data_IF_168449461371
#
_entry.id   IF_168449461371
#
_cell.length_a   1.000
_cell.length_b   1.000
_cell.length_c   1.000
_cell.angle_alpha   90.00
_cell.angle_beta   90.00
_cell.angle_gamma   90.00
#
_symmetry.space_group_name_H-M   'P 1'
#
loop_
_entity.id
_entity.type
_entity.pdbx_description
1 polymer ?
#
# COMPACT_ATOMS: atom_id res chain seq x y z
N UNK A 1 8.16 28.14 30.14
CA UNK A 1 9.39 28.16 28.82
C UNK A 1 10.66 27.43 29.05
N UNK A 2 11.01 26.53 28.81
CA UNK A 2 12.12 26.15 29.06
C UNK A 2 13.56 26.59 28.05
N UNK A 3 14.47 27.05 28.60
CA UNK A 3 15.71 27.53 28.37
C UNK A 3 16.88 26.28 28.15
N UNK A 4 16.86 26.39 26.80
CA UNK A 4 17.87 25.15 26.09
C UNK A 4 19.06 26.23 26.51
N UNK A 5 20.07 25.35 26.59
CA UNK A 5 21.90 25.61 26.05
C UNK A 5 22.33 25.79 24.52
N UNK A 6 22.87 26.65 23.91
CA UNK A 6 23.26 26.94 22.94
C UNK A 6 23.82 25.63 22.23
N UNK A 7 24.36 24.87 23.15
CA UNK A 7 24.66 23.17 22.75
C UNK A 7 23.42 22.26 22.21
N UNK A 8 22.86 22.70 22.94
CA UNK A 8 20.97 21.75 22.83
C UNK A 8 20.64 22.48 21.74
N UNK A 9 20.19 23.78 21.10
CA UNK A 9 20.25 24.09 19.65
C UNK A 9 20.88 23.68 18.77
N UNK A 10 22.40 23.42 18.57
CA UNK A 10 23.21 23.12 17.89
C UNK A 10 22.70 21.24 17.82
N UNK A 11 22.49 20.35 18.49
CA UNK A 11 22.60 19.03 18.48
C UNK A 11 20.70 18.94 17.71
N UNK A 12 19.81 19.42 17.90
CA UNK A 12 18.66 19.25 17.81
C UNK A 12 18.85 19.35 15.57
N UNK A 13 19.09 20.23 15.28
CA UNK A 13 19.43 20.22 13.99
C UNK A 13 20.08 19.13 13.45
N UNK A 14 21.33 19.01 14.26
CA UNK A 14 22.41 17.46 13.79
C UNK A 14 21.35 16.18 13.83
N UNK A 15 20.78 15.96 14.89
CA UNK A 15 19.78 14.86 15.17
C UNK A 15 19.14 14.68 13.42
N UNK A 16 18.18 15.64 13.49
CA UNK A 16 17.14 16.00 12.48
C UNK A 16 17.91 15.61 11.26
N UNK A 17 18.75 16.34 10.40
CA UNK A 17 20.06 16.02 9.48
C UNK A 17 19.82 14.60 9.14
N UNK A 18 20.26 14.16 10.36
CA UNK A 18 20.77 12.81 10.24
C UNK A 18 20.07 11.47 9.94
N UNK A 19 18.79 11.88 10.41
CA UNK A 19 17.22 10.99 10.39
C UNK A 19 17.04 11.65 9.23
N UNK A 20 16.71 12.74 8.72
CA UNK A 20 16.49 12.90 7.12
C UNK A 20 17.36 11.91 6.08
N UNK A 21 18.79 12.48 6.11
CA UNK A 21 19.47 11.96 5.25
C UNK A 21 19.32 9.91 5.41
N UNK A 22 18.85 9.52 6.77
CA UNK A 22 19.03 7.78 7.02
C UNK A 22 17.47 7.60 6.05
N UNK A 23 16.44 8.75 5.90
CA UNK A 23 15.23 8.44 5.54
C UNK A 23 14.97 8.34 3.70
N UNK A 24 16.10 9.53 3.59
CA UNK A 24 16.55 9.54 1.98
C UNK A 24 16.76 8.38 1.31
N UNK A 25 18.62 7.83 2.19
CA UNK A 25 18.84 6.53 2.01
C UNK A 25 18.31 5.50 2.10
N UNK A 26 17.07 5.34 2.95
CA UNK A 26 16.37 4.17 3.01
C UNK A 26 15.64 4.43 1.53
N UNK A 27 14.60 4.93 1.06
CA UNK A 27 13.88 5.55 0.57
C UNK A 27 14.51 5.29 -1.33
N UNK A 28 15.38 5.82 -1.27
CA UNK A 28 16.95 5.71 -2.48
C UNK A 28 17.17 4.17 -2.26
N UNK A 29 17.57 3.79 -1.89
CA UNK A 29 17.83 2.27 -1.52
C UNK A 29 16.55 1.27 -2.02
N UNK A 30 15.50 1.21 -1.30
CA UNK A 30 14.22 0.69 -1.39
C UNK A 30 13.65 0.67 -3.22
N UNK A 31 13.83 2.04 -3.82
CA UNK A 31 13.62 2.30 -5.02
C UNK A 31 14.34 1.19 -6.06
N UNK A 32 15.24 1.13 -5.65
CA UNK A 32 16.64 0.52 -6.80
C UNK A 32 15.77 -0.97 -6.33
N UNK A 33 15.79 -1.35 -5.28
CA UNK A 33 15.09 -3.14 -4.85
C UNK A 33 14.04 -3.58 -5.86
N UNK A 34 13.53 -2.62 -5.38
CA UNK A 34 11.77 -2.79 -5.98
C UNK A 34 11.78 -2.88 -7.80
N UNK A 35 12.54 -1.44 -8.37
CA UNK A 35 12.79 -1.60 -9.55
C UNK A 35 13.36 -2.97 -10.25
N UNK A 36 14.67 -3.32 -9.45
CA UNK A 36 15.33 -4.64 -9.64
C UNK A 36 14.33 -5.59 -9.90
N UNK A 37 13.65 -5.55 -8.76
CA UNK A 37 12.71 -7.06 -8.18
C UNK A 37 11.99 -7.10 -9.61
N UNK A 38 11.33 -5.78 -10.03
CA UNK A 38 10.43 -5.81 -11.14
C UNK A 38 10.85 -6.30 -12.14
N UNK A 39 12.19 -6.03 -12.32
CA UNK A 39 12.55 -5.68 -13.98
C UNK A 39 13.18 -7.54 -14.29
N UNK A 40 13.55 -8.17 -12.91
CA UNK A 40 14.02 -9.48 -13.04
C UNK A 40 13.05 -10.79 -12.15
N UNK A 41 11.57 -10.28 -12.42
CA UNK A 41 10.37 -11.20 -11.91
C UNK A 41 10.82 -12.54 -12.85
N UNK A 42 10.47 -13.72 -12.65
CA UNK A 42 10.54 -14.63 -13.28
C UNK A 42 9.07 -15.67 -14.10
N UNK A 43 9.27 -16.19 -14.62
CA UNK A 43 7.83 -17.30 -14.93
C UNK A 43 7.78 -17.67 -13.48
N UNK A 44 6.12 -17.12 -13.24
CA UNK A 44 5.45 -17.80 -12.45
C UNK A 44 5.58 -16.86 -11.17
N UNK A 45 6.23 -15.75 -11.06
CA UNK A 45 6.43 -14.64 -10.18
C UNK A 45 5.30 -13.69 -10.93
N UNK A 46 5.09 -13.10 -9.36
CA UNK A 46 4.25 -11.82 -9.16
C UNK A 46 4.64 -10.65 -8.33
N UNK A 47 4.73 -9.49 -8.76
CA UNK A 47 4.84 -8.51 -7.74
C UNK A 47 3.43 -7.88 -7.65
N UNK A 48 2.99 -7.80 -6.52
CA UNK A 48 1.95 -6.78 -6.12
C UNK A 48 1.84 -5.71 -5.27
N UNK A 49 1.91 -4.41 -6.04
CA UNK A 49 1.80 -3.48 -5.29
C UNK A 49 0.57 -2.51 -5.00
N UNK A 50 0.46 -2.39 -3.40
CA UNK A 50 -0.77 -1.97 -3.43
C UNK A 50 -0.88 -0.66 -2.06
N UNK A 51 -1.96 0.21 -2.04
CA UNK A 51 -2.17 0.79 -0.95
C UNK A 51 -3.94 0.89 -0.80
N UNK A 52 -4.20 1.44 0.03
CA UNK A 52 -5.50 2.33 0.09
C UNK A 52 -5.68 4.11 0.10
N UNK A 53 -6.54 3.99 -0.93
CA UNK A 53 -6.71 5.20 -1.54
C UNK A 53 -7.78 6.23 -0.14
N UNK A 54 -7.51 7.71 -0.15
CA UNK A 54 -8.31 8.41 1.25
C UNK A 54 -9.99 7.74 0.52
N UNK A 55 -10.58 7.63 1.29
CA UNK A 55 -12.42 7.21 1.67
C UNK A 55 -12.75 8.09 0.01
N UNK A 56 -13.59 7.76 -0.39
CA UNK A 56 -13.81 8.21 -1.94
C UNK A 56 -15.14 8.68 -1.27
N UNK A 57 -15.78 9.82 -1.22
CA UNK A 57 -17.42 10.47 -1.34
C UNK A 57 -18.07 10.13 -2.38
N UNK A 58 -19.36 9.65 -2.67
CA UNK A 58 -19.43 9.12 -3.68
C UNK A 58 -20.37 10.43 -3.97
N UNK A 59 -20.74 11.11 -5.11
CA UNK A 59 -21.12 12.14 -5.50
C UNK A 59 -22.65 11.56 -6.08
N UNK A 60 -23.59 12.34 -6.02
CA UNK A 60 -24.81 11.95 -6.63
C UNK A 60 -24.96 12.65 -7.87
N UNK A 61 -25.21 12.33 -9.20
CA UNK A 61 -25.35 12.14 -10.52
C UNK A 61 -25.78 13.87 -10.50
N UNK A 62 -27.03 14.12 -9.62
CA UNK A 62 -27.29 15.65 -10.02
C UNK A 62 -27.80 16.09 -8.65
N UNK A 63 -26.38 16.43 -8.18
CA UNK A 63 -26.88 17.39 -6.73
C UNK A 63 -27.55 18.86 -6.86
N UNK A 64 -28.46 18.60 -6.11
CA UNK A 64 -29.25 20.17 -5.98
C UNK A 64 -28.36 20.96 -4.74
N UNK A 65 -27.87 22.17 -4.47
CA UNK A 65 -27.19 22.93 -3.94
C UNK A 65 -27.47 22.37 -2.35
N UNK A 66 -28.79 22.44 -1.94
CA UNK A 66 -29.19 21.98 -0.42
C UNK A 66 -28.65 20.58 0.07
N UNK A 67 -28.84 19.58 -1.65
CA UNK A 67 -28.36 18.06 -0.90
C UNK A 67 -26.73 18.57 -0.40
N UNK A 68 -25.95 19.11 -1.26
CA UNK A 68 -24.29 19.36 -1.02
C UNK A 68 -24.26 19.57 0.26
N UNK A 69 -24.80 20.60 1.00
CA UNK A 69 -24.30 21.08 2.11
C UNK A 69 -25.10 20.53 3.48
N UNK A 70 -26.12 19.48 3.34
CA UNK A 70 -26.62 19.44 4.26
C UNK A 70 -26.99 17.73 4.32
N UNK A 71 -26.81 16.55 3.36
CA UNK A 71 -26.49 15.28 3.60
C UNK A 71 -25.27 14.58 4.02
N UNK A 72 -24.55 13.64 4.80
CA UNK A 72 -23.67 13.00 4.82
C UNK A 72 -23.19 11.86 3.49
N UNK A 73 -22.61 12.46 3.15
CA UNK A 73 -22.65 11.77 1.27
C UNK A 73 -21.75 10.79 1.91
N UNK A 74 -22.26 8.90 1.61
CA UNK A 74 -22.19 7.69 1.67
C UNK A 74 -20.17 7.68 1.37
N UNK A 75 -19.43 7.24 2.10
CA UNK A 75 -18.18 7.23 1.84
C UNK A 75 -17.70 5.68 1.60
N UNK A 76 -17.27 5.06 0.44
CA UNK A 76 -16.53 4.02 0.20
C UNK A 76 -14.88 3.74 0.30
N UNK A 77 -14.35 2.62 0.92
CA UNK A 77 -13.22 2.71 0.41
C UNK A 77 -12.57 2.00 -0.56
N UNK A 78 -11.75 2.49 -1.02
CA UNK A 78 -10.61 2.06 -2.11
C UNK A 78 -9.24 1.18 -1.72
N UNK A 79 -9.23 0.26 -2.39
CA UNK A 79 -7.64 -0.26 -2.45
C UNK A 79 -7.13 -0.48 -3.28
N UNK A 80 -6.33 -0.16 -4.36
CA UNK A 80 -5.66 -0.20 -5.14
C UNK A 80 -4.36 -0.43 -5.21
N UNK A 81 -3.85 -0.41 -6.50
CA UNK A 81 -2.77 -1.48 -6.67
C UNK A 81 -2.34 -1.59 -8.27
N UNK A 82 -1.05 -2.31 -8.59
CA UNK A 82 -0.63 -2.99 -9.85
C UNK A 82 -0.38 -4.34 -9.26
N UNK A 83 -0.18 -5.62 -10.61
CA UNK A 83 0.05 -6.52 -9.84
C UNK A 83 0.97 -6.47 -11.28
N UNK A 84 2.36 -6.51 -11.28
CA UNK A 84 3.84 -6.90 -12.25
C UNK A 84 3.85 -8.35 -12.37
N UNK A 85 3.99 -8.51 -13.55
CA UNK A 85 4.20 -9.76 -13.92
C UNK A 85 5.84 -9.49 -14.65
N UNK A 86 6.23 -10.59 -15.44
CA UNK A 86 7.36 -10.56 -16.46
C UNK A 86 6.93 -10.01 -17.84
N UNK A 87 5.94 -9.95 -17.88
CA UNK A 87 5.37 -9.50 -19.57
C UNK A 87 4.34 -8.42 -19.43
N UNK A 88 3.62 -8.19 -18.21
CA UNK A 88 2.08 -7.43 -18.06
C UNK A 88 2.13 -6.29 -16.99
N UNK A 89 1.84 -5.40 -16.73
CA UNK A 89 1.08 -5.15 -15.83
C UNK A 89 -0.04 -4.74 -15.28
N UNK A 90 -0.77 -5.32 -15.05
CA UNK A 90 -2.41 -5.01 -14.21
C UNK A 90 -2.82 -4.32 -13.12
N UNK A 91 -3.60 -3.03 -13.92
CA UNK A 91 -3.89 -2.26 -12.34
C UNK A 91 -4.89 -2.77 -12.24
N UNK A 92 -5.43 -2.70 -10.67
CA UNK A 92 -6.63 -3.24 -10.17
C UNK A 92 -7.18 -2.03 -8.95
N UNK A 93 -8.39 -2.10 -8.87
CA UNK A 93 -9.09 -1.60 -7.49
C UNK A 93 -10.53 -2.35 -7.03
N UNK A 94 -10.31 -2.48 -5.57
CA UNK A 94 -11.11 -3.04 -4.83
C UNK A 94 -12.04 -2.07 -4.02
N UNK A 95 -13.36 -1.99 -4.18
CA UNK A 95 -14.40 -1.30 -3.40
C UNK A 95 -14.57 -1.66 -2.15
N UNK A 96 -15.13 -0.94 -1.30
CA UNK A 96 -15.91 -1.89 -0.29
C UNK A 96 -16.61 -0.64 0.23
N UNK A 97 -17.58 -0.77 1.03
CA UNK A 97 -18.52 -0.15 1.98
C UNK A 97 -17.81 0.18 3.54
N UNK A 98 -17.10 -0.94 4.08
CA UNK A 98 -16.07 -0.70 5.34
C UNK A 98 -14.87 0.14 5.22
N UNK A 99 -15.23 1.30 6.01
CA UNK A 99 -14.24 2.33 5.79
C UNK A 99 -13.15 2.03 6.86
N UNK A 100 -12.71 0.72 7.21
CA UNK A 100 -11.97 0.79 8.36
C UNK A 100 -10.99 0.19 7.32
N UNK A 101 -9.55 0.38 7.12
CA UNK A 101 -8.41 0.08 6.60
C UNK A 101 -7.26 -0.87 7.61
N UNK A 102 -8.27 -1.52 8.73
CA UNK A 102 -7.48 -2.40 9.43
C UNK A 102 -7.38 -3.89 8.60
N UNK A 103 -6.39 -4.80 9.55
CA UNK A 103 -6.19 -6.22 9.09
C UNK A 103 -6.77 -7.30 8.25
N UNK A 104 -8.34 -7.16 8.96
CA UNK A 104 -9.03 -7.91 8.03
C UNK A 104 -9.63 -7.34 7.24
N UNK A 105 -9.77 -6.35 6.68
CA UNK A 105 -10.17 -5.41 4.94
C UNK A 105 -9.30 -5.80 4.03
N UNK A 106 -7.87 -5.66 4.53
CA UNK A 106 -6.50 -5.72 3.94
C UNK A 106 -7.02 -7.05 3.50
N UNK A 107 -7.36 -8.38 4.05
CA UNK A 107 -7.40 -9.30 3.50
C UNK A 107 -8.38 -9.96 3.24
N UNK A 108 -9.27 -8.76 2.84
CA UNK A 108 -10.67 -9.29 2.16
C UNK A 108 -10.19 -8.95 0.41
N UNK A 109 -9.16 -7.42 0.63
CA UNK A 109 -9.17 -7.10 -0.55
C UNK A 109 -7.81 -8.05 -1.35
N UNK A 110 -7.17 -8.56 -0.41
CA UNK A 110 -6.36 -9.54 -1.10
C UNK A 110 -6.99 -10.60 -1.86
N UNK A 111 -7.61 -11.08 -0.94
CA UNK A 111 -9.05 -12.69 -1.18
C UNK A 111 -9.15 -12.19 -2.79
N UNK A 112 -10.00 -11.20 -2.91
CA UNK A 112 -10.65 -10.96 -4.28
C UNK A 112 -9.05 -10.93 -5.24
N UNK A 113 -8.33 -10.03 -5.24
CA UNK A 113 -7.48 -10.05 -5.98
C UNK A 113 -6.79 -11.14 -6.45
N UNK A 114 -6.29 -12.26 -5.46
CA UNK A 114 -5.61 -13.56 -5.35
C UNK A 114 -6.54 -14.34 -5.94
N UNK A 115 -7.50 -14.48 -5.77
CA UNK A 115 -8.53 -15.28 -6.35
C UNK A 115 -8.53 -15.49 -8.14
N UNK A 116 -8.58 -13.80 -8.46
CA UNK A 116 -8.70 -13.17 -9.82
C UNK A 116 -7.14 -13.84 -10.38
N UNK A 117 -6.07 -13.77 -9.55
CA UNK A 117 -5.00 -14.01 -10.44
C UNK A 117 -4.84 -15.24 -10.63
N UNK A 118 -4.70 -15.72 -9.38
CA UNK A 118 -5.05 -17.44 -9.35
C UNK A 118 -5.78 -18.00 -11.06
N UNK A 119 -6.49 -17.17 -10.60
CA UNK A 119 -8.11 -18.35 -11.91
C UNK A 119 -7.05 -17.65 -13.48
N UNK A 120 -6.48 -16.66 -13.73
CA UNK A 120 -5.91 -15.87 -15.08
C UNK A 120 -5.01 -16.14 -15.66
N UNK A 121 -3.80 -16.49 -14.35
CA UNK A 121 -2.12 -16.37 -14.30
C UNK A 121 -1.73 -17.90 -13.59
N UNK A 122 -1.12 -18.62 -13.73
CA UNK A 122 0.03 -19.04 -13.26
C UNK A 122 0.87 -19.27 -12.70
N UNK A 123 0.71 -18.97 -11.26
CA UNK A 123 1.63 -17.68 -9.86
C UNK A 123 1.70 -19.20 -8.85
N UNK A 124 3.52 -19.00 -8.65
CA UNK A 124 3.45 -19.84 -7.65
C UNK A 124 4.45 -18.85 -6.61
N UNK A 125 4.85 -17.93 -7.11
CA UNK A 125 5.40 -16.60 -5.97
C UNK A 125 5.02 -15.52 -5.77
N UNK A 126 5.03 -14.89 -5.03
CA UNK A 126 3.96 -13.35 -4.64
C UNK A 126 4.93 -12.56 -3.80
N UNK A 127 5.49 -11.62 -4.55
CA UNK A 127 6.22 -10.21 -4.16
C UNK A 127 4.99 -9.00 -3.63
N UNK A 128 4.55 -8.94 -2.17
CA UNK A 128 3.70 -7.96 -1.72
C UNK A 128 4.88 -6.71 -1.86
N UNK A 129 3.85 -5.45 -2.12
CA UNK A 129 5.13 -4.52 -1.97
C UNK A 129 3.96 -3.29 -1.13
N UNK A 130 3.89 -2.69 -0.17
CA UNK A 130 2.83 -1.96 0.73
C UNK A 130 3.76 -0.36 1.29
N UNK A 131 3.12 0.66 1.37
CA UNK A 131 3.94 1.28 2.73
C UNK A 131 3.83 0.78 3.95
N UNK A 132 4.53 1.29 4.96
CA UNK A 132 4.78 0.75 6.30
C UNK A 132 4.13 1.16 7.21
N UNK A 133 3.07 2.20 7.42
CA UNK A 133 2.47 1.99 8.99
C UNK A 133 2.00 1.05 9.66
N UNK A 134 2.41 0.81 10.74
CA UNK A 134 2.52 -0.20 11.73
C UNK A 134 0.88 -0.69 12.00
N UNK A 135 -0.03 0.19 11.99
CA UNK A 135 -1.14 0.13 11.93
C UNK A 135 -1.56 -0.45 10.86
N UNK A 136 -1.45 -0.48 9.82
CA UNK A 136 -2.89 -1.03 8.80
C UNK A 136 -1.44 -2.23 8.27
N UNK A 137 -0.16 -2.30 7.61
CA UNK A 137 0.29 -3.46 7.30
C UNK A 137 1.00 -4.28 8.22
N UNK A 138 2.16 -3.66 8.99
CA UNK A 138 3.41 -4.31 9.97
C UNK A 138 2.92 -4.71 11.35
N UNK A 139 1.93 -5.38 11.46
CA UNK A 139 1.07 -6.04 12.49
C UNK A 139 2.18 -7.90 12.75
N UNK A 140 1.88 -8.05 13.98
CA UNK A 140 2.14 -9.88 13.91
C UNK A 140 1.04 -10.29 13.57
N UNK A 141 -0.08 -9.90 13.84
CA UNK A 141 -1.43 -10.77 13.53
C UNK A 141 -1.26 -10.79 12.02
N UNK A 142 -1.22 -9.59 11.13
CA UNK A 142 -1.15 -9.59 9.46
C UNK A 142 0.22 -10.57 9.15
N UNK A 143 0.84 -10.68 9.94
CA UNK A 143 2.20 -11.37 9.71
C UNK A 143 2.03 -12.48 9.18
N UNK A 144 1.21 -13.44 10.59
CA UNK A 144 1.10 -14.63 10.62
C UNK A 144 -0.70 -15.06 9.76
N UNK A 145 -1.28 -13.96 9.66
CA UNK A 145 -2.57 -14.51 8.90
C UNK A 145 -1.76 -14.52 7.06
N UNK A 146 -1.08 -13.62 6.81
CA UNK A 146 -0.15 -13.19 5.65
C UNK A 146 0.32 -14.82 5.13
N UNK A 147 1.18 -15.70 6.43
CA UNK A 147 2.23 -16.77 6.09
C UNK A 147 0.65 -17.99 6.13
N UNK A 148 0.16 -17.35 6.90
CA UNK A 148 -1.10 -18.66 6.72
C UNK A 148 -1.98 -18.14 5.16
N UNK A 149 -2.72 -17.38 5.14
CA UNK A 149 -3.17 -16.99 3.70
C UNK A 149 -2.33 -17.59 2.69
N UNK A 150 -1.15 -17.01 2.60
CA UNK A 150 -0.41 -17.32 1.02
C UNK A 150 -0.38 -18.75 1.05
N UNK A 151 0.39 -19.82 2.36
CA UNK A 151 0.26 -21.19 1.65
C UNK A 151 -1.63 -21.99 1.72
N UNK A 152 -2.28 -21.22 2.05
CA UNK A 152 -3.63 -21.62 0.96
C UNK A 152 -3.93 -21.47 0.31
N UNK A 153 -3.56 -20.50 -0.50
CA UNK A 153 -3.62 -20.28 -1.72
C UNK A 153 -2.29 -20.63 -2.74
N UNK A 154 -1.86 -21.64 -1.82
CA UNK A 154 -0.88 -22.66 -3.04
C UNK A 154 0.37 -21.86 -3.33
N UNK A 155 0.90 -20.41 -2.69
CA UNK A 155 2.07 -19.75 -2.89
C UNK A 155 3.17 -20.74 -2.55
N UNK A 156 4.02 -21.40 -3.21
CA UNK A 156 5.26 -21.86 -3.06
C UNK A 156 6.14 -20.67 -2.32
N UNK A 157 6.12 -19.86 -2.41
CA UNK A 157 6.80 -18.00 -1.61
C UNK A 157 6.00 -16.89 -2.00
N UNK A 158 5.93 -16.51 -0.68
CA UNK A 158 5.70 -15.26 -0.71
C UNK A 158 6.58 -14.15 0.06
N UNK A 159 6.84 -13.27 -0.10
CA UNK A 159 7.72 -11.89 0.80
C UNK A 159 6.80 -11.07 0.91
N UNK A 160 6.77 -9.48 1.86
CA UNK A 160 6.09 -9.00 2.09
C UNK A 160 7.14 -7.33 2.21
N UNK A 161 7.43 -6.53 1.62
CA UNK A 161 8.22 -5.48 1.37
C UNK A 161 7.37 -4.33 1.93
N UNK A 162 8.03 -3.81 2.92
CA UNK A 162 7.72 -2.37 3.60
C UNK A 162 8.16 -0.85 2.83
N UNK A 163 7.78 -0.01 2.33
CA UNK A 163 8.05 0.83 1.65
C UNK A 163 8.33 1.95 3.52
N UNK A 164 9.31 2.72 3.11
CA UNK A 164 9.44 4.43 4.19
C UNK A 164 8.03 5.03 4.16
N UNK A 165 7.52 5.33 4.78
CA UNK A 165 6.27 6.24 5.09
C UNK A 165 5.95 7.15 4.18
N UNK A 166 5.05 7.86 3.69
CA UNK A 166 5.11 9.31 3.22
C UNK A 166 5.87 9.72 1.69
N UNK A 167 6.27 8.31 1.21
CA UNK A 167 6.86 8.68 -0.37
C UNK A 167 6.30 7.86 -1.01
N UNK A 168 5.37 7.28 -0.90
CA UNK A 168 4.33 6.41 -2.13
C UNK A 168 3.59 6.64 -2.51
N UNK A 169 4.01 8.03 -3.23
CA UNK A 169 2.93 8.50 -4.63
C UNK A 169 3.23 7.45 -5.65
N UNK A 170 2.91 6.63 -6.21
CA UNK A 170 3.30 5.90 -7.48
C UNK A 170 1.63 5.37 -8.04
N UNK A 171 2.09 4.31 -8.55
CA UNK A 171 0.70 3.90 -8.90
C UNK A 171 -0.77 3.25 -8.30
N UNK A 172 -0.13 3.11 -7.08
CA UNK A 172 -1.70 3.29 -6.31
C UNK A 172 -2.96 4.52 -6.61
N UNK A 173 -1.69 5.20 -5.96
CA UNK A 173 -2.57 6.73 -5.52
C UNK A 173 -3.10 7.12 -7.21
N UNK A 174 -2.01 6.94 -8.47
CA UNK A 174 -2.61 7.68 -10.10
C UNK A 174 -3.73 6.55 -10.25
N UNK A 175 -3.82 5.42 -9.65
CA UNK A 175 -4.71 4.68 -10.09
C UNK A 175 -6.50 5.14 -9.40
N UNK A 176 -6.14 5.16 -7.73
CA UNK A 176 -7.28 6.09 -6.55
C UNK A 176 -7.45 7.20 -7.33
N UNK A 177 -6.82 8.44 -8.23
CA UNK A 177 -7.06 9.67 -8.58
C UNK A 177 -7.63 9.90 -10.09
N UNK A 178 -7.99 8.17 -10.73
CA UNK A 178 -8.03 8.50 -11.79
C UNK A 178 -9.52 7.69 -12.08
N UNK A 179 -10.02 7.10 -10.84
CA UNK A 179 -11.49 6.88 -10.36
C UNK A 179 -12.24 7.60 -10.21
#
# INVERSE_FOLDING_TARGET
>A
MEFGTISTLSDEPNKDLQQSARHFFNIGHQYKTLRFLRENLDEGEIMIHMDFSENYSCKYQKEIQSVHFSVSQKQISLHTGEACTMVATIPFATVSDNLKHGPPAILTHLAVILNYLKETIAVDVVHFVSDGPTTQYRSRIKLYIFAVKTFEYGFRKATWNFLEAGHDKRAPDGIGDAL
#
